data_IF_223075363065
#
_entry.id   IF_223075363065
#
_cell.length_a   1.000
_cell.length_b   1.000
_cell.length_c   1.000
_cell.angle_alpha   90.00
_cell.angle_beta   90.00
_cell.angle_gamma   90.00
#
_symmetry.space_group_name_H-M   'P 1'
#
loop_
_entity.id
_entity.type
_entity.pdbx_description
1 polymer ?
#
# COMPACT_ATOMS: atom_id res chain seq x y z
N UNK A 1 15.45 1.51 -6.84
CA UNK A 1 14.55 2.31 -6.28
C UNK A 1 13.95 1.32 -5.00
N UNK A 2 14.00 2.70 -3.94
CA UNK A 2 13.64 2.70 -2.57
C UNK A 2 12.02 2.25 -2.49
N UNK A 3 11.61 0.77 -1.62
CA UNK A 3 10.20 0.68 -1.29
C UNK A 3 9.92 1.87 -0.37
N UNK A 4 8.64 2.11 -1.11
CA UNK A 4 7.49 3.51 -0.79
C UNK A 4 6.59 2.57 0.36
N UNK A 5 6.09 3.26 1.40
CA UNK A 5 5.47 3.31 2.86
C UNK A 5 4.33 3.78 2.84
N UNK A 6 2.84 3.55 2.69
CA UNK A 6 1.76 4.29 2.74
C UNK A 6 1.15 4.00 3.70
N UNK A 7 0.29 4.50 4.50
CA UNK A 7 -0.92 4.42 5.64
C UNK A 7 -1.89 4.86 5.34
N UNK A 8 -2.60 4.97 6.53
CA UNK A 8 -3.97 5.95 6.31
C UNK A 8 -4.72 5.60 5.61
N UNK A 9 -5.04 4.27 5.22
CA UNK A 9 -5.95 3.76 3.76
C UNK A 9 -7.26 4.08 4.80
N UNK A 10 -7.94 3.96 3.87
CA UNK A 10 -9.82 3.62 4.61
C UNK A 10 -9.36 1.92 4.82
N UNK A 11 -10.27 1.39 5.30
CA UNK A 11 -10.52 -0.05 5.55
C UNK A 11 -11.34 -1.05 4.06
N UNK A 12 -11.58 -0.02 3.45
CA UNK A 12 -11.98 -0.77 2.02
C UNK A 12 -11.12 -0.86 1.10
N UNK A 13 -9.75 0.19 1.36
CA UNK A 13 -8.95 0.09 0.57
C UNK A 13 -8.00 -1.61 0.23
N UNK A 14 -8.75 -1.88 -0.81
CA UNK A 14 -7.88 -3.08 -1.51
C UNK A 14 -6.16 -3.01 -2.46
N UNK A 15 -5.68 -3.85 -2.37
CA UNK A 15 -4.43 -3.96 -2.84
C UNK A 15 -4.36 -3.36 -4.54
N UNK A 16 -5.58 -4.29 -4.97
CA UNK A 16 -5.82 -3.54 -6.40
C UNK A 16 -6.03 -2.48 -6.61
N UNK A 17 -6.45 -1.38 -5.50
CA UNK A 17 -6.80 -0.09 -5.73
C UNK A 17 -5.98 0.75 -5.75
N UNK A 18 -4.94 0.06 -4.50
CA UNK A 18 -3.22 1.10 -4.51
C UNK A 18 -2.76 0.72 -5.78
N UNK A 19 -2.36 -0.69 -6.41
CA UNK A 19 -2.36 -0.70 -7.49
C UNK A 19 -2.36 -0.06 -8.51
N UNK A 20 -3.66 0.33 -8.97
CA UNK A 20 -4.37 0.88 -10.34
C UNK A 20 -3.57 2.39 -9.57
N UNK A 21 -3.85 3.29 -8.48
CA UNK A 21 -3.25 4.46 -8.35
C UNK A 21 -1.97 4.50 -8.34
N UNK A 22 -0.57 3.64 -8.42
CA UNK A 22 0.29 3.85 -7.84
C UNK A 22 0.92 3.60 -9.55
N UNK A 23 0.11 2.74 -10.25
CA UNK A 23 0.40 2.45 -11.79
C UNK A 23 0.54 3.54 -12.55
N UNK A 24 -0.23 5.27 -12.18
CA UNK A 24 0.30 6.10 -12.93
C UNK A 24 1.91 6.62 -12.70
N UNK A 25 1.98 6.46 -11.62
CA UNK A 25 3.62 7.12 -11.39
C UNK A 25 4.34 5.74 -11.82
N UNK A 26 4.35 5.05 -12.32
CA UNK A 26 5.25 3.56 -12.32
C UNK A 26 4.14 2.33 -12.12
N UNK A 27 5.91 1.81 -12.96
CA UNK A 27 5.31 -0.20 -12.69
C UNK A 27 5.18 -1.04 -11.14
N UNK A 28 4.19 -0.87 -10.65
CA UNK A 28 4.61 -1.78 -8.71
C UNK A 28 4.51 -3.21 -9.50
N UNK A 29 5.68 -3.43 -8.59
CA UNK A 29 6.01 -4.77 -8.82
C UNK A 29 5.20 -5.90 -7.77
N UNK A 30 4.99 -5.30 -6.69
CA UNK A 30 4.61 -5.92 -5.43
C UNK A 30 3.63 -4.85 -4.81
N UNK A 31 2.81 -5.36 -3.66
CA UNK A 31 1.85 -4.69 -2.50
C UNK A 31 1.87 -5.43 -1.89
N UNK A 32 2.31 -4.58 -0.45
CA UNK A 32 2.36 -5.55 0.89
C UNK A 32 1.69 -5.24 2.00
N UNK A 33 0.17 -5.43 2.14
CA UNK A 33 -0.77 -4.35 2.83
C UNK A 33 -0.57 -5.19 4.55
N UNK A 34 -0.21 -4.70 5.23
CA UNK A 34 -0.06 -4.86 6.94
C UNK A 34 -1.02 -4.15 7.55
N UNK A 35 -2.14 -5.30 7.94
CA UNK A 35 -2.78 -4.69 8.95
C UNK A 35 -2.24 -5.19 10.38
N UNK A 36 -2.11 -3.22 11.19
CA UNK A 36 -1.66 -3.46 12.67
C UNK A 36 -2.50 -3.20 13.30
N UNK A 37 -2.70 -4.39 14.16
CA UNK A 37 -3.74 -4.77 15.60
C UNK A 37 -3.34 -3.78 16.97
N UNK A 38 -3.28 -2.61 16.84
CA UNK A 38 -2.91 -1.70 17.55
C UNK A 38 -3.96 -0.94 18.39
N UNK A 39 -5.05 -1.96 19.08
CA UNK A 39 -5.69 -1.27 20.29
C UNK A 39 -6.92 -0.37 19.80
N UNK A 40 -7.29 0.63 18.49
CA UNK A 40 -8.09 1.67 18.97
C UNK A 40 -7.87 1.63 17.37
N UNK A 41 -7.10 1.22 15.90
CA UNK A 41 -7.94 1.81 14.83
C UNK A 41 -6.87 0.77 13.54
N UNK A 42 -7.43 0.10 12.91
CA UNK A 42 -6.80 -0.58 12.10
C UNK A 42 -6.47 0.18 10.85
N UNK A 43 -4.83 0.42 11.78
CA UNK A 43 -3.96 0.79 10.31
C UNK A 43 -3.22 -0.05 8.98
N UNK A 44 -3.96 0.26 8.21
CA UNK A 44 -3.20 -0.84 7.28
C UNK A 44 -2.27 0.45 6.63
N UNK A 45 -0.86 -0.50 6.93
CA UNK A 45 0.05 -0.02 6.00
C UNK A 45 0.22 -0.43 4.80
N UNK A 46 0.62 -0.02 3.56
CA UNK A 46 0.85 -0.70 1.83
C UNK A 46 2.23 -0.25 2.14
N UNK A 47 3.09 -1.16 1.76
CA UNK A 47 4.69 -1.75 1.20
C UNK A 47 4.06 -1.45 -0.57
N UNK A 48 4.87 -0.46 -1.74
CA UNK A 48 4.77 -0.85 -2.90
C UNK A 48 6.87 -0.61 -3.04
N UNK A 49 6.90 -1.66 -3.90
CA UNK A 49 7.93 -1.86 -4.92
C UNK A 49 8.06 -1.71 -6.32
N UNK A 50 8.75 -0.91 -6.81
CA UNK A 50 8.89 -0.58 -8.13
C UNK A 50 10.01 -1.18 -8.92
N UNK A 51 9.50 -1.57 -9.97
CA UNK A 51 10.63 -2.00 -11.34
C UNK A 51 10.78 -0.76 -11.84
N UNK A 52 12.36 -0.19 -12.00
CA UNK A 52 12.40 0.84 -12.77
C UNK A 52 12.67 0.85 -14.18
#
# INVERSE_FOLDING_TARGET
>A
MKPVFCGNFEYDAREGDLERLFRKYGKVERVDMKAVLLSTKYDEKAKFKCIS
#
